data_IF_265353806025
#
_entry.id   IF_265353806025
#
_cell.length_a   1.000
_cell.length_b   1.000
_cell.length_c   1.000
_cell.angle_alpha   90.00
_cell.angle_beta   90.00
_cell.angle_gamma   90.00
#
_symmetry.space_group_name_H-M   'P 1'
#
loop_
_entity.id
_entity.type
_entity.pdbx_description
1 polymer ?
#
# COMPACT_ATOMS: atom_id res chain seq x y z
N UNK A 1 -1.89 7.36 -16.56
CA UNK A 1 -1.29 7.35 -18.17
C UNK A 1 -0.37 7.69 -17.86
N UNK A 2 0.89 8.54 -17.43
CA UNK A 2 2.14 8.62 -17.16
C UNK A 2 2.84 7.85 -16.49
N UNK A 3 2.57 7.04 -15.51
CA UNK A 3 3.78 6.13 -15.03
C UNK A 3 3.89 4.97 -15.80
N UNK A 4 2.67 4.45 -17.06
CA UNK A 4 2.98 4.10 -17.97
C UNK A 4 3.86 4.29 -19.29
N UNK A 5 3.91 5.70 -19.77
CA UNK A 5 4.59 6.19 -20.38
C UNK A 5 6.65 6.22 -19.54
N UNK A 6 7.07 6.59 -18.41
CA UNK A 6 7.54 6.25 -18.09
C UNK A 6 8.18 4.90 -17.58
N UNK A 7 7.80 3.62 -17.91
CA UNK A 7 7.85 2.21 -17.93
C UNK A 7 8.46 2.30 -19.54
N UNK A 8 8.37 2.96 -20.06
CA UNK A 8 9.11 2.70 -22.10
C UNK A 8 7.98 1.80 -22.89
N UNK A 9 6.42 1.87 -22.01
CA UNK A 9 5.38 1.28 -23.18
C UNK A 9 4.76 1.95 -24.26
N UNK A 10 5.97 1.43 -25.66
CA UNK A 10 5.81 2.85 -26.64
C UNK A 10 7.05 3.05 -27.27
N UNK A 11 7.91 2.77 -26.65
CA UNK A 11 9.73 2.85 -26.77
C UNK A 11 10.54 1.55 -27.69
N UNK A 12 10.71 1.54 -28.94
CA UNK A 12 11.65 0.45 -29.47
C UNK A 12 12.74 -0.70 -29.34
N UNK A 13 12.77 0.40 -27.73
CA UNK A 13 14.20 -0.31 -27.25
C UNK A 13 13.58 -0.62 -25.74
N UNK A 14 12.83 -0.79 -25.29
CA UNK A 14 11.81 -1.25 -24.09
C UNK A 14 12.12 -2.79 -24.29
N UNK A 15 12.64 -3.93 -23.74
CA UNK A 15 12.29 -4.89 -23.47
C UNK A 15 11.26 -4.96 -22.40
N UNK A 16 9.92 -5.78 -23.25
CA UNK A 16 8.94 -6.25 -22.26
C UNK A 16 9.40 -6.94 -20.80
N UNK A 17 10.40 -7.33 -21.19
CA UNK A 17 10.68 -8.29 -20.02
C UNK A 17 11.61 -7.43 -18.85
N UNK A 18 11.87 -6.43 -18.75
CA UNK A 18 12.33 -5.42 -18.19
C UNK A 18 11.03 -4.41 -17.54
N UNK A 19 10.06 -3.79 -18.25
CA UNK A 19 9.27 -3.23 -17.50
C UNK A 19 8.87 -3.92 -16.44
N UNK A 20 8.36 -5.54 -17.08
CA UNK A 20 7.42 -6.52 -16.46
C UNK A 20 8.49 -6.54 -15.31
N UNK A 21 9.45 -6.83 -15.12
CA UNK A 21 10.16 -7.42 -13.97
C UNK A 21 10.28 -6.24 -12.92
N UNK A 22 9.98 -4.70 -13.02
CA UNK A 22 10.32 -3.72 -12.52
C UNK A 22 8.94 -3.92 -12.01
N UNK A 23 7.92 -3.83 -12.34
CA UNK A 23 6.12 -4.51 -11.74
C UNK A 23 6.41 -5.77 -10.81
N UNK A 24 7.28 -6.57 -11.08
CA UNK A 24 7.34 -7.94 -10.43
C UNK A 24 7.90 -7.50 -8.99
N UNK A 25 8.93 -6.78 -9.11
CA UNK A 25 10.19 -6.51 -7.81
C UNK A 25 8.89 -5.33 -6.83
N UNK A 26 8.18 -4.08 -7.81
CA UNK A 26 7.49 -3.81 -7.11
C UNK A 26 6.36 -3.86 -5.97
N UNK A 27 5.87 -4.95 -6.66
CA UNK A 27 4.51 -5.54 -5.92
C UNK A 27 5.10 -6.63 -5.00
N UNK A 28 6.38 -7.58 -5.60
CA UNK A 28 6.87 -8.30 -4.26
C UNK A 28 7.13 -7.51 -3.00
N UNK A 29 7.79 -6.30 -3.13
CA UNK A 29 8.11 -5.58 -1.72
C UNK A 29 7.28 -5.40 -1.20
N UNK A 30 6.05 -4.63 -1.83
CA UNK A 30 4.78 -4.04 -1.49
C UNK A 30 4.27 -5.46 -0.56
N UNK A 31 3.96 -6.17 -1.02
CA UNK A 31 3.59 -8.14 -0.51
C UNK A 31 4.42 -8.08 0.87
N UNK A 32 5.80 -8.08 0.60
CA UNK A 32 6.69 -8.90 1.91
C UNK A 32 6.45 -7.59 3.06
N UNK A 33 6.94 -6.26 2.65
CA UNK A 33 6.62 -5.36 3.99
C UNK A 33 4.96 -5.38 4.44
N UNK A 34 4.08 -5.49 3.50
CA UNK A 34 2.85 -5.50 4.69
C UNK A 34 2.95 -6.80 5.26
N UNK A 35 3.12 -7.75 4.89
CA UNK A 35 3.53 -9.39 5.31
C UNK A 35 4.14 -9.13 7.17
N UNK A 36 5.45 -8.67 6.98
CA UNK A 36 6.48 -8.15 7.47
C UNK A 36 5.62 -7.25 8.93
N UNK A 37 5.24 -6.42 8.50
CA UNK A 37 4.86 -5.31 9.19
C UNK A 37 3.34 -5.58 9.82
N UNK A 38 2.47 -6.58 9.41
CA UNK A 38 1.69 -7.49 9.92
C UNK A 38 1.71 -8.19 11.07
N UNK A 39 2.78 -8.98 10.80
CA UNK A 39 3.95 -10.24 11.71
C UNK A 39 4.44 -9.15 13.07
N UNK A 40 4.85 -8.03 12.85
CA UNK A 40 5.45 -7.50 13.94
C UNK A 40 4.42 -6.82 14.58
N UNK A 41 3.52 -5.55 14.32
CA UNK A 41 2.85 -5.06 14.42
C UNK A 41 0.75 -5.02 15.15
N UNK A 42 1.10 -6.54 14.41
CA UNK A 42 -0.54 -6.86 14.40
C UNK A 42 -1.11 -6.57 15.81
N UNK A 43 -0.82 -7.07 16.74
CA UNK A 43 -0.72 -7.83 18.26
C UNK A 43 -1.57 -6.16 19.00
N UNK A 44 -0.57 -5.50 18.16
CA UNK A 44 -0.64 -3.59 18.62
C UNK A 44 -2.02 -2.71 17.65
N UNK A 45 -2.73 -3.07 16.53
CA UNK A 45 -3.44 -2.55 15.72
C UNK A 45 -5.04 -2.05 16.30
N UNK A 46 -5.10 -3.22 17.09
CA UNK A 46 -6.32 -2.89 17.84
C UNK A 46 -6.68 -2.20 19.45
N UNK A 47 -5.36 -1.95 19.59
CA UNK A 47 -5.34 -1.12 21.39
C UNK A 47 -5.21 0.23 20.92
N UNK A 48 -4.65 0.85 19.61
CA UNK A 48 -5.07 2.23 19.31
C UNK A 48 -5.36 2.38 18.27
N UNK A 49 -6.81 2.28 17.72
CA UNK A 49 -7.49 1.84 16.24
C UNK A 49 -7.33 3.39 15.78
N UNK A 50 -7.51 4.73 16.44
CA UNK A 50 -7.51 6.27 15.95
C UNK A 50 -5.88 6.03 15.63
N UNK A 51 -5.66 6.24 16.07
CA UNK A 51 -3.99 6.62 16.07
C UNK A 51 -3.33 5.68 14.87
N UNK A 52 -3.61 4.61 14.73
CA UNK A 52 -3.07 3.48 13.66
C UNK A 52 -4.20 4.14 12.14
N UNK A 53 -4.96 4.46 12.43
CA UNK A 53 -6.06 5.08 11.08
C UNK A 53 -5.24 6.14 10.67
N UNK A 54 -4.59 7.22 11.58
CA UNK A 54 -4.38 8.58 11.11
C UNK A 54 -2.91 8.38 10.77
N UNK A 55 -2.44 7.27 11.04
CA UNK A 55 -1.36 6.40 10.41
C UNK A 55 -1.08 6.07 9.35
N UNK A 56 -2.41 5.45 9.03
CA UNK A 56 -2.57 4.65 7.50
C UNK A 56 -2.89 5.90 6.70
N UNK A 57 -4.33 6.68 6.88
CA UNK A 57 -4.03 7.77 6.19
C UNK A 57 -2.70 8.31 5.77
N UNK A 58 -1.75 8.98 6.52
CA UNK A 58 -0.32 9.61 6.24
C UNK A 58 0.56 8.56 5.12
N UNK A 59 0.29 7.57 5.58
CA UNK A 59 1.46 6.57 4.69
C UNK A 59 0.42 6.50 3.63
N UNK A 60 -0.63 6.27 2.99
CA UNK A 60 -1.42 6.61 2.20
C UNK A 60 -1.06 7.65 1.02
N UNK A 61 -1.14 9.27 1.68
CA UNK A 61 -0.45 10.12 1.20
C UNK A 61 0.93 10.37 1.10
N UNK A 62 1.63 9.93 2.05
CA UNK A 62 3.43 9.34 0.97
C UNK A 62 3.14 8.33 -0.14
N UNK A 63 2.43 7.41 -0.28
CA UNK A 63 2.37 6.15 -1.58
C UNK A 63 2.07 7.15 -2.69
N UNK A 64 0.97 8.08 -2.39
CA UNK A 64 0.15 8.66 -3.56
C UNK A 64 1.50 9.94 -4.09
N UNK A 65 2.33 10.59 -3.20
CA UNK A 65 3.09 11.31 -3.19
C UNK A 65 4.47 10.96 -3.82
N UNK A 66 4.85 9.65 -3.26
CA UNK A 66 5.56 8.82 -4.05
C UNK A 66 5.30 8.54 -5.74
N UNK A 67 4.11 8.20 -5.86
CA UNK A 67 3.46 7.74 -7.37
C UNK A 67 3.88 9.49 -8.08
N UNK A 68 3.72 10.38 -7.84
CA UNK A 68 3.65 11.71 -8.40
C UNK A 68 5.26 11.97 -8.61
N UNK A 69 5.93 11.88 -7.94
CA UNK A 69 7.06 12.02 -7.77
C UNK A 69 8.30 11.14 -8.83
N UNK A 70 7.79 9.98 -8.72
CA UNK A 70 7.74 8.59 -9.64
C UNK A 70 8.37 9.24 -10.77
N UNK A 71 7.40 10.34 -11.98
CA UNK A 71 7.91 10.47 -13.30
C UNK A 71 9.26 11.68 -13.26
N UNK A 72 9.51 12.65 -12.15
CA UNK A 72 10.58 13.36 -11.85
C UNK A 72 11.46 12.78 -12.04
N UNK A 73 11.86 11.80 -11.41
CA UNK A 73 12.85 10.93 -11.27
C UNK A 73 13.58 9.61 -12.30
N UNK A 74 13.29 9.70 -13.70
CA UNK A 74 13.62 8.36 -14.40
C UNK A 74 14.69 7.33 -13.57
N UNK A 75 16.05 7.96 -12.94
CA UNK A 75 17.33 7.23 -12.66
C UNK A 75 16.72 6.32 -11.47
N UNK A 76 15.75 6.60 -10.72
CA UNK A 76 15.50 5.60 -9.14
C UNK A 76 13.71 5.80 -9.25
N UNK A 77 13.25 5.46 -10.25
CA UNK A 77 12.05 4.98 -10.92
C UNK A 77 11.49 3.98 -9.89
N UNK A 78 12.08 2.60 -9.87
CA UNK A 78 12.09 1.77 -9.60
C UNK A 78 11.99 1.86 -8.24
N UNK A 79 12.92 2.72 -7.42
CA UNK A 79 13.18 2.87 -5.97
C UNK A 79 11.90 3.48 -5.14
N UNK A 80 11.47 4.60 -5.96
CA UNK A 80 9.92 5.23 -5.31
C UNK A 80 9.18 4.51 -5.39
N UNK A 81 9.14 3.78 -6.72
CA UNK A 81 7.75 2.81 -6.77
C UNK A 81 7.88 1.70 -5.59
N UNK A 82 8.75 1.11 -5.62
CA UNK A 82 8.50 0.37 -4.09
C UNK A 82 8.21 0.72 -3.05
N UNK A 83 9.19 1.69 -2.54
CA UNK A 83 8.41 2.68 -1.44
C UNK A 83 7.22 2.96 -1.66
N UNK A 84 6.42 3.58 -2.81
CA UNK A 84 5.28 3.73 -2.53
C UNK A 84 4.00 2.71 -2.61
N UNK A 85 4.84 1.22 -2.95
CA UNK A 85 4.34 -0.35 -3.04
C UNK A 85 4.45 -0.76 -1.25
N UNK A 86 5.52 0.01 -0.93
CA UNK A 86 5.71 -0.58 0.47
C UNK A 86 4.40 0.57 1.42
N UNK A 87 4.30 1.84 1.55
CA UNK A 87 3.25 2.60 1.81
C UNK A 87 2.04 2.24 1.82
N UNK A 88 1.58 1.96 1.02
CA UNK A 88 0.08 1.44 0.51
C UNK A 88 -0.03 -0.01 1.42
N UNK A 89 0.89 -0.57 1.05
CA UNK A 89 0.79 -2.18 1.74
C UNK A 89 0.40 -1.89 3.02
N UNK A 90 1.44 -1.32 3.65
CA UNK A 90 1.16 -1.22 4.95
C UNK A 90 -0.05 -0.13 5.38
N UNK A 91 -0.15 0.76 4.67
CA UNK A 91 -1.41 1.42 5.09
C UNK A 91 -3.47 0.58 4.71
N UNK A 92 -2.81 -0.49 3.33
CA UNK A 92 -4.00 -1.47 3.46
C UNK A 92 -4.03 -2.57 4.69
N UNK A 93 -2.58 -3.04 5.87
CA UNK A 93 -2.58 -3.51 6.86
C UNK A 93 -3.24 -2.75 8.00
N UNK A 94 -2.63 -1.55 8.04
CA UNK A 94 -3.60 -0.66 9.06
C UNK A 94 -4.85 -0.46 9.35
N UNK A 95 -5.23 0.13 7.88
CA UNK A 95 -6.33 0.27 7.47
C UNK A 95 -7.77 -0.60 7.59
N UNK A 96 -7.34 -1.83 7.42
CA UNK A 96 -7.45 -2.98 7.18
C UNK A 96 -8.09 -3.40 8.83
N UNK A 97 -7.31 -3.23 9.86
CA UNK A 97 -7.29 -4.01 11.20
C UNK A 97 -7.84 -2.77 11.96
N UNK A 98 -7.60 -1.62 11.65
CA UNK A 98 -8.50 -0.58 12.47
C UNK A 98 -9.76 -0.53 12.17
N UNK A 99 -10.29 -0.97 10.81
CA UNK A 99 -11.25 -1.18 10.50
C UNK A 99 -12.23 -2.31 11.07
N UNK A 100 -11.68 -3.47 10.85
CA UNK A 100 -11.62 -4.49 11.68
C UNK A 100 -12.20 -4.20 13.30
N UNK A 101 -11.45 -3.57 14.03
CA UNK A 101 -11.30 -3.97 15.25
C UNK A 101 -12.59 -2.32 15.85
N UNK A 102 -12.81 -1.33 15.14
CA UNK A 102 -14.33 -0.28 14.66
C UNK A 102 -15.12 -1.34 14.93
N UNK A 103 -15.47 -1.95 13.71
CA UNK A 103 -16.67 -2.64 13.61
C UNK A 103 -17.21 -4.01 14.79
N UNK A 104 -16.07 -4.49 15.32
CA UNK A 104 -16.03 -4.90 16.30
C UNK A 104 -16.19 -4.11 17.62
N UNK A 105 -15.93 -3.41 17.51
CA UNK A 105 -16.43 -2.36 18.72
C UNK A 105 -17.62 -1.84 18.65
N UNK A 106 -18.31 -1.86 17.64
CA UNK A 106 -19.58 -1.20 17.30
C UNK A 106 -20.71 -2.13 17.12
N UNK A 107 -20.00 -3.70 17.26
CA UNK A 107 -21.17 -5.11 17.13
C UNK A 107 -21.55 -5.28 18.30
N UNK A 108 -22.92 -5.00 18.11
CA UNK A 108 -24.14 -5.26 19.68
C UNK A 108 -24.38 -6.42 19.57
N UNK A 109 -24.58 -7.31 18.37
CA UNK A 109 -25.12 -8.62 18.79
C UNK A 109 -24.37 -9.79 18.05
N UNK A 110 -23.17 -9.62 17.82
CA UNK A 110 -22.55 -10.52 16.79
C UNK A 110 -22.87 -10.25 15.33
N UNK A 111 -22.66 -9.17 14.97
CA UNK A 111 -23.53 -8.80 14.07
C UNK A 111 -22.54 -7.62 12.78
N UNK A 112 -21.17 -7.81 13.65
CA UNK A 112 -19.96 -7.38 12.91
C UNK A 112 -20.26 -7.69 11.45
N UNK A 113 -20.55 -8.90 10.72
CA UNK A 113 -20.26 -9.11 9.40
C UNK A 113 -21.12 -7.78 8.73
N UNK A 114 -22.50 -7.90 9.20
CA UNK A 114 -23.62 -6.72 9.12
C UNK A 114 -23.14 -5.54 8.97
N UNK A 115 -22.52 -4.86 10.02
CA UNK A 115 -21.92 -3.93 10.10
C UNK A 115 -21.07 -3.29 8.71
N UNK A 116 -20.12 -4.55 8.77
CA UNK A 116 -18.71 -4.24 7.85
C UNK A 116 -19.40 -4.53 6.07
N UNK A 117 -20.35 -5.20 5.97
CA UNK A 117 -21.17 -5.08 4.35
C UNK A 117 -22.10 -3.47 4.25
N UNK A 118 -22.26 -2.84 5.49
CA UNK A 118 -22.87 -1.18 5.36
C UNK A 118 -21.65 -0.56 4.99
#
# INVERSE_FOLDING_TARGET
QALLGAIGVGEKSATVIGATFQWFLRDLTGMLGGILFAFYQGSNLDSNAKMWRLVADFMNDLGMLMDLLSPLFPSSLIIIMCLGSLSRSFTGVASGATRAALTQHFALANNAADISAK
#
